data_IF_541575263886
#
_entry.id   IF_541575263886
#
_cell.length_a   1.000
_cell.length_b   1.000
_cell.length_c   1.000
_cell.angle_alpha   90.00
_cell.angle_beta   90.00
_cell.angle_gamma   90.00
#
_symmetry.space_group_name_H-M   'P 1'
#
loop_
_entity.id
_entity.type
_entity.pdbx_description
1 polymer ?
#
# COMPACT_ATOMS: atom_id res chain seq x y z
N UNK A 1 6.36 11.58 58.75
CA UNK A 1 7.09 12.11 57.29
C UNK A 1 6.47 10.74 56.43
N UNK A 2 5.29 10.38 55.35
CA UNK A 2 5.67 9.69 54.32
C UNK A 2 5.44 9.56 53.35
N UNK A 3 6.87 9.14 52.87
CA UNK A 3 7.50 9.33 51.75
C UNK A 3 6.52 8.67 50.55
N UNK A 4 6.27 9.52 49.75
CA UNK A 4 5.44 9.35 48.51
C UNK A 4 6.21 8.85 47.13
N UNK A 5 6.11 7.58 47.03
CA UNK A 5 6.57 6.87 45.78
C UNK A 5 6.00 7.34 44.66
N UNK A 6 6.40 8.13 43.80
CA UNK A 6 6.19 8.25 42.25
C UNK A 6 5.92 7.07 41.71
N UNK A 7 4.41 6.92 41.43
CA UNK A 7 4.30 5.28 40.59
C UNK A 7 4.72 6.22 38.88
N UNK A 8 5.59 5.71 38.53
CA UNK A 8 5.57 5.71 36.71
C UNK A 8 4.30 4.65 36.33
N UNK A 9 3.62 4.66 36.16
CA UNK A 9 2.45 4.01 35.35
C UNK A 9 3.28 4.43 33.58
N UNK A 10 3.57 3.86 32.57
CA UNK A 10 4.08 3.60 31.58
C UNK A 10 3.03 3.27 31.07
N UNK A 11 2.47 4.11 30.57
CA UNK A 11 1.21 3.77 29.35
C UNK A 11 1.84 2.87 28.40
N UNK A 12 2.17 2.11 28.01
CA UNK A 12 2.19 1.21 26.73
C UNK A 12 1.01 1.70 25.82
N UNK A 13 1.31 2.07 24.82
CA UNK A 13 0.67 2.42 24.10
C UNK A 13 0.25 1.21 23.03
N UNK A 14 -0.84 0.36 23.01
CA UNK A 14 -0.77 -0.80 22.01
C UNK A 14 -1.27 0.19 20.70
N UNK A 15 -0.57 0.04 19.95
CA UNK A 15 -0.65 0.36 18.49
C UNK A 15 -1.65 -1.24 18.24
N UNK A 16 -2.67 -0.97 17.74
CA UNK A 16 -3.67 -1.83 17.71
C UNK A 16 -3.48 -1.80 15.99
N UNK A 17 -2.41 -2.79 15.81
CA UNK A 17 -2.34 -3.07 14.11
C UNK A 17 -3.29 -4.10 13.91
N UNK A 18 -4.01 -3.46 12.83
CA UNK A 18 -5.26 -4.31 12.52
C UNK A 18 -4.12 -5.22 11.89
N UNK A 19 -4.42 -6.42 11.89
CA UNK A 19 -3.86 -7.20 10.92
C UNK A 19 -4.39 -7.44 9.65
N UNK A 20 -3.72 -6.52 8.34
CA UNK A 20 -3.96 -6.51 6.92
C UNK A 20 -4.69 -7.97 6.87
N UNK A 21 -5.88 -7.74 6.39
CA UNK A 21 -6.60 -8.89 6.03
C UNK A 21 -5.65 -9.69 5.08
N UNK A 22 -4.93 -11.01 5.46
CA UNK A 22 -4.13 -11.60 4.94
C UNK A 22 -4.54 -12.54 3.63
N UNK A 23 -5.54 -11.85 2.90
CA UNK A 23 -5.96 -13.11 1.50
C UNK A 23 -6.72 -12.07 0.71
N UNK A 24 -6.66 -10.68 0.68
CA UNK A 24 -7.32 -10.11 -0.21
C UNK A 24 -6.01 -9.21 -1.02
N UNK A 25 -5.97 -9.72 -1.89
CA UNK A 25 -5.26 -8.59 -2.81
C UNK A 25 -6.19 -7.76 -4.12
N UNK A 26 -6.42 -6.35 -3.75
CA UNK A 26 -6.98 -5.58 -4.30
C UNK A 26 -6.68 -5.48 -6.03
N UNK A 27 -7.56 -5.15 -6.55
CA UNK A 27 -7.01 -5.09 -8.31
C UNK A 27 -6.88 -3.59 -8.64
N UNK A 28 -6.16 -2.53 -9.04
CA UNK A 28 -6.28 -1.77 -9.77
C UNK A 28 -5.97 -1.69 -10.99
N UNK A 29 -6.49 -1.21 -11.78
CA UNK A 29 -6.06 -1.39 -13.48
C UNK A 29 -5.92 0.67 -13.73
N UNK A 30 -4.78 0.38 -14.72
CA UNK A 30 -4.39 2.01 -14.32
C UNK A 30 -6.01 2.77 -15.80
N UNK A 31 -6.57 4.18 -14.69
CA UNK A 31 -7.21 4.95 -15.62
C UNK A 31 -8.85 4.33 -14.90
N UNK A 32 -8.86 3.42 -14.31
CA UNK A 32 -10.09 2.88 -14.14
C UNK A 32 -9.45 2.58 -12.28
N UNK A 33 -10.20 3.63 -11.49
CA UNK A 33 -10.39 3.22 -10.17
C UNK A 33 -12.01 2.14 -10.19
N UNK A 34 -11.84 0.98 -10.82
CA UNK A 34 -12.20 -0.09 -10.46
C UNK A 34 -12.97 -0.21 -9.07
N UNK A 35 -13.83 0.77 -8.30
CA UNK A 35 -14.49 0.33 -6.78
C UNK A 35 -13.88 -0.74 -6.55
N UNK A 36 -12.53 -0.44 -5.90
CA UNK A 36 -11.32 -1.22 -5.27
C UNK A 36 -11.98 -2.09 -4.18
N UNK A 37 -12.93 -1.28 -3.22
CA UNK A 37 -13.28 -1.56 -1.71
C UNK A 37 -11.76 -2.18 -1.13
N UNK A 38 -10.76 -1.56 -1.55
CA UNK A 38 -9.63 -1.33 -0.69
C UNK A 38 -9.49 -0.86 0.72
N UNK A 39 -9.25 -1.66 1.28
CA UNK A 39 -9.17 -0.92 3.03
C UNK A 39 -7.89 -0.48 3.21
N UNK A 40 -7.20 0.29 4.07
CA UNK A 40 -6.18 0.50 4.70
C UNK A 40 -5.34 -0.48 5.51
N UNK A 41 -4.04 -0.64 4.84
CA UNK A 41 -3.23 -2.15 5.05
C UNK A 41 -3.56 -3.38 4.37
N UNK A 42 -4.41 -3.36 3.15
CA UNK A 42 -4.45 -4.01 2.44
C UNK A 42 -3.38 -4.51 1.20
N UNK A 43 -3.16 -5.37 0.41
CA UNK A 43 -2.06 -5.53 -0.71
C UNK A 43 -2.63 -4.98 -1.98
N UNK A 44 -2.44 -4.38 -2.78
CA UNK A 44 -3.11 -3.89 -3.82
C UNK A 44 -2.02 -4.38 -4.91
N UNK A 45 -2.70 -5.01 -5.81
CA UNK A 45 -1.85 -5.21 -7.10
C UNK A 45 -2.18 -4.02 -8.61
N UNK A 46 -1.52 -3.06 -8.41
CA UNK A 46 -1.86 -2.23 -9.99
C UNK A 46 -1.38 -2.53 -11.08
N UNK A 47 -2.07 -2.68 -12.06
CA UNK A 47 -1.67 -2.77 -13.08
C UNK A 47 -1.97 -2.13 -14.37
N UNK A 48 -1.24 -2.40 -15.72
CA UNK A 48 -1.66 -1.43 -16.79
C UNK A 48 -0.37 -0.45 -16.54
N UNK A 49 0.10 0.44 -15.66
CA UNK A 49 0.57 1.70 -15.25
C UNK A 49 2.09 1.50 -16.00
N UNK A 50 1.39 2.84 -16.66
CA UNK A 50 2.83 3.55 -17.79
C UNK A 50 4.15 3.74 -16.74
N UNK A 51 5.20 3.77 -17.47
CA UNK A 51 6.85 3.68 -17.00
C UNK A 51 6.58 5.60 -16.39
N UNK A 52 5.84 6.19 -17.27
CA UNK A 52 5.27 8.05 -17.04
C UNK A 52 4.36 7.88 -15.56
N UNK A 53 3.17 6.79 -15.39
CA UNK A 53 2.58 7.19 -14.38
C UNK A 53 2.83 6.01 -12.95
N UNK A 54 4.00 5.34 -13.03
CA UNK A 54 4.71 4.60 -11.99
C UNK A 54 5.27 5.50 -10.96
N UNK A 55 5.17 6.42 -10.40
CA UNK A 55 5.84 7.67 -9.38
C UNK A 55 4.56 7.61 -8.72
N UNK A 56 3.64 7.91 -9.38
CA UNK A 56 2.27 9.16 -8.83
C UNK A 56 1.84 7.66 -8.61
N UNK A 57 1.33 6.49 -9.27
CA UNK A 57 0.34 5.54 -8.64
C UNK A 57 1.50 4.84 -7.28
N UNK A 58 2.22 5.05 -7.36
CA UNK A 58 3.06 4.30 -6.24
C UNK A 58 3.04 5.38 -4.96
N UNK A 59 3.12 6.52 -5.15
CA UNK A 59 2.80 7.84 -4.13
C UNK A 59 1.30 8.00 -3.69
N UNK A 60 0.51 7.40 -4.57
CA UNK A 60 -0.95 7.79 -4.54
C UNK A 60 -1.90 6.26 -3.29
N UNK A 61 -1.43 5.09 -4.00
CA UNK A 61 -1.90 4.21 -3.84
C UNK A 61 -0.33 3.17 -2.83
N UNK A 62 0.56 3.50 -2.20
CA UNK A 62 1.71 2.73 -1.61
C UNK A 62 1.63 3.26 -0.56
N UNK A 63 1.76 2.52 0.87
CA UNK A 63 1.77 3.03 1.96
C UNK A 63 3.81 2.54 1.87
N UNK A 64 4.39 3.82 1.59
CA UNK A 64 5.80 3.85 1.72
C UNK A 64 6.60 3.80 2.73
N UNK A 65 6.42 3.38 3.82
CA UNK A 65 6.66 2.61 5.04
C UNK A 65 6.89 0.93 4.82
N UNK A 66 6.06 0.52 3.46
CA UNK A 66 6.23 -0.95 3.36
C UNK A 66 6.61 -1.25 2.11
N UNK A 67 6.83 -2.46 1.95
CA UNK A 67 7.80 -3.00 0.87
C UNK A 67 6.54 -2.39 -0.81
N UNK A 68 7.59 -1.68 -1.54
CA UNK A 68 6.70 -2.13 -2.89
C UNK A 68 7.91 -2.69 -3.75
N UNK A 69 7.54 -3.08 -4.31
CA UNK A 69 7.37 -4.30 -5.29
C UNK A 69 7.24 -3.44 -7.26
N UNK A 70 8.23 -3.46 -7.93
CA UNK A 70 7.62 -2.50 -9.44
C UNK A 70 8.07 -4.40 -10.41
N UNK A 71 7.39 -4.75 -11.29
CA UNK A 71 7.55 -5.85 -12.53
C UNK A 71 7.07 -5.42 -13.55
N UNK A 72 8.07 -5.97 -14.76
CA UNK A 72 7.56 -5.38 -16.24
C UNK A 72 6.09 -6.31 -16.16
N UNK A 73 5.19 -5.32 -16.30
CA UNK A 73 3.73 -6.15 -17.20
C UNK A 73 3.59 -6.94 -18.71
N UNK A 74 3.84 -7.77 -17.90
CA UNK A 74 4.05 -8.50 -19.59
C UNK A 74 2.82 -9.23 -19.95
N UNK A 75 1.84 -8.89 -19.30
CA UNK A 75 0.18 -9.57 -19.73
C UNK A 75 -0.49 -8.69 -20.61
N UNK A 76 0.00 -7.09 -21.25
CA UNK A 76 -0.32 -6.61 -22.51
C UNK A 76 1.08 -5.89 -23.19
N UNK A 77 1.54 -6.53 -24.25
CA UNK A 77 2.12 -5.39 -25.05
C UNK A 77 1.64 -4.56 -25.35
N UNK A 78 3.61 -3.51 -25.18
CA UNK A 78 3.45 -2.13 -24.85
C UNK A 78 2.85 -1.92 -25.69
N UNK A 79 1.67 -0.50 -26.04
CA UNK A 79 1.61 0.03 -27.28
C UNK A 79 2.81 0.90 -27.67
N UNK A 80 3.58 0.38 -28.22
CA UNK A 80 4.63 1.44 -29.02
C UNK A 80 5.91 0.87 -28.08
N UNK A 81 6.71 2.40 -27.84
CA UNK A 81 8.31 1.80 -26.59
C UNK A 81 7.96 2.32 -25.22
N UNK A 82 6.63 2.59 -25.11
CA UNK A 82 6.05 2.71 -23.12
C UNK A 82 6.17 1.49 -22.98
N UNK A 83 7.08 1.23 -21.52
CA UNK A 83 6.61 0.01 -20.37
C UNK A 83 5.75 0.31 -19.83
N UNK A 84 5.12 -0.82 -19.89
CA UNK A 84 4.06 -0.90 -18.77
C UNK A 84 4.21 -2.04 -17.65
N UNK A 85 4.13 -1.97 -16.26
CA UNK A 85 4.49 -2.07 -14.70
C UNK A 85 3.53 -2.71 -14.26
N UNK A 86 3.85 -3.97 -13.44
CA UNK A 86 2.82 -3.79 -11.75
C UNK A 86 3.40 -3.42 -10.88
N UNK A 87 2.62 -3.10 -10.44
CA UNK A 87 2.78 -2.17 -8.68
C UNK A 87 2.09 -3.38 -7.69
N UNK A 88 2.90 -4.02 -6.80
CA UNK A 88 2.45 -4.61 -5.37
C UNK A 88 2.83 -3.91 -4.85
N UNK A 89 1.89 -3.56 -3.46
CA UNK A 89 2.13 -2.75 -2.58
C UNK A 89 0.87 -2.78 -1.85
N UNK A 90 1.33 -2.09 -0.37
CA UNK A 90 0.41 -2.25 0.47
C UNK A 90 -0.35 -1.14 0.36
N UNK A 91 -1.84 -1.29 0.54
CA UNK A 91 -2.66 0.34 0.60
C UNK A 91 -2.56 1.61 1.41
N UNK A 92 -2.07 2.55 1.03
CA UNK A 92 -2.01 3.33 1.87
C UNK A 92 -3.77 4.33 1.14
N UNK A 93 -4.37 4.35 2.49
CA UNK A 93 -5.83 5.15 2.57
C UNK A 93 -5.49 6.17 2.70
N UNK A 94 -5.19 7.55 1.85
CA UNK A 94 -5.19 8.78 1.91
C UNK A 94 -6.19 9.52 3.00
#
# INVERSE_FOLDING_TARGET
>A
MPSRLLQFTSAVLLMAATPASAGTVCKVLSGLLADTGCQAGDNVRMSLISERELPDAILDFCDMTSQVITLPDSAMPALGDERNYVVLCRFHQN
#
